data_IF_712629969862
#
_entry.id   IF_712629969862
#
_cell.length_a   1.000
_cell.length_b   1.000
_cell.length_c   1.000
_cell.angle_alpha   90.00
_cell.angle_beta   90.00
_cell.angle_gamma   90.00
#
_symmetry.space_group_name_H-M   'P 1'
#
loop_
_entity.id
_entity.type
_entity.pdbx_description
1 polymer ?
#
# COMPACT_ATOMS: atom_id res chain seq x y z
N UNK A 1 2.28 22.79 -31.18
CA UNK A 1 1.25 22.77 -29.82
C UNK A 1 0.15 22.89 -30.99
N UNK A 2 -0.68 21.31 -30.61
CA UNK A 2 -2.29 21.32 -31.02
C UNK A 2 -3.07 21.98 -29.81
N UNK A 3 -3.50 22.98 -30.32
CA UNK A 3 -4.13 23.88 -29.56
C UNK A 3 -5.78 23.24 -29.57
N UNK A 4 -6.65 22.55 -28.45
CA UNK A 4 -7.85 22.90 -28.68
C UNK A 4 -8.09 21.53 -29.18
N UNK A 5 -7.73 20.23 -28.48
CA UNK A 5 -9.40 19.00 -28.75
C UNK A 5 -9.98 19.37 -27.00
N UNK A 6 -11.56 19.76 -27.97
CA UNK A 6 -12.86 19.67 -27.01
C UNK A 6 -12.98 18.76 -26.27
N UNK A 7 -12.36 18.37 -25.10
CA UNK A 7 -12.66 16.83 -23.91
C UNK A 7 -14.11 17.00 -23.52
N UNK A 8 -15.31 16.74 -24.58
CA UNK A 8 -16.32 16.59 -23.93
C UNK A 8 -16.97 14.97 -23.81
N UNK A 9 -16.62 14.05 -24.03
CA UNK A 9 -16.70 12.79 -23.78
C UNK A 9 -15.76 12.21 -22.91
N UNK A 10 -16.06 11.09 -22.34
CA UNK A 10 -15.38 10.29 -21.46
C UNK A 10 -13.94 9.29 -22.40
N UNK A 11 -14.07 9.24 -23.68
CA UNK A 11 -13.13 8.74 -24.62
C UNK A 11 -12.34 9.91 -25.27
N UNK A 12 -13.15 10.95 -25.61
CA UNK A 12 -11.91 12.35 -26.11
C UNK A 12 -10.98 12.36 -24.27
N UNK A 13 -11.76 12.15 -23.13
CA UNK A 13 -10.39 12.19 -22.13
C UNK A 13 -9.75 10.87 -22.23
N UNK A 14 -9.84 9.96 -22.23
CA UNK A 14 -8.90 8.77 -22.13
C UNK A 14 -7.65 8.63 -22.93
N UNK A 15 -8.48 9.44 -24.25
CA UNK A 15 -7.28 9.47 -26.02
C UNK A 15 -6.58 10.15 -25.33
N UNK A 16 -7.00 11.18 -24.74
CA UNK A 16 -5.85 12.63 -24.09
C UNK A 16 -4.76 12.06 -23.13
N UNK A 17 -5.08 11.32 -22.07
CA UNK A 17 -4.41 11.03 -21.17
C UNK A 17 -3.45 9.75 -21.79
N UNK A 18 -3.78 8.86 -22.61
CA UNK A 18 -3.12 8.21 -23.61
C UNK A 18 -1.80 8.37 -24.28
N UNK A 19 -1.91 9.62 -25.44
CA UNK A 19 -1.24 10.35 -26.38
C UNK A 19 -0.14 10.89 -25.65
N UNK A 20 -0.34 11.47 -23.77
CA UNK A 20 0.25 11.70 -22.77
C UNK A 20 1.34 11.09 -22.40
N UNK A 21 0.99 9.56 -21.77
CA UNK A 21 1.77 8.46 -21.70
C UNK A 21 1.97 7.78 -22.36
N UNK A 22 1.83 7.57 -23.97
CA UNK A 22 2.33 6.91 -24.59
C UNK A 22 3.55 6.49 -24.51
N UNK A 23 4.95 8.13 -24.42
CA UNK A 23 5.90 8.10 -24.56
C UNK A 23 6.87 7.67 -23.56
N UNK A 24 5.68 7.68 -22.75
CA UNK A 24 6.70 7.44 -20.91
C UNK A 24 6.44 6.39 -20.77
N UNK A 25 5.56 5.23 -20.99
CA UNK A 25 5.49 4.08 -20.39
C UNK A 25 5.99 3.06 -21.37
N UNK A 26 6.89 2.32 -20.62
CA UNK A 26 7.72 1.23 -21.03
C UNK A 26 7.20 -0.17 -21.18
N UNK A 27 7.03 -0.32 -22.79
CA UNK A 27 6.53 -1.83 -23.24
C UNK A 27 4.87 -1.37 -23.55
N UNK A 28 4.41 -0.40 -23.71
CA UNK A 28 3.11 0.32 -23.94
C UNK A 28 3.19 1.47 -25.35
N UNK A 29 4.67 1.03 -26.00
CA UNK A 29 4.94 2.69 -26.93
C UNK A 29 4.45 2.42 -28.44
N UNK A 30 4.16 1.38 -28.83
CA UNK A 30 2.88 0.60 -29.60
C UNK A 30 1.57 0.51 -29.95
N UNK A 31 1.44 0.47 -28.40
CA UNK A 31 -0.26 0.19 -28.29
C UNK A 31 -1.53 1.38 -28.55
N UNK A 32 -2.25 1.50 -28.34
CA UNK A 32 -3.40 2.72 -28.50
C UNK A 32 -3.60 3.14 -27.26
N UNK A 33 -3.69 4.58 -27.77
CA UNK A 33 -4.19 5.28 -26.78
C UNK A 33 -4.63 4.99 -25.50
N UNK A 34 -6.21 4.56 -26.09
CA UNK A 34 -6.71 4.21 -25.29
C UNK A 34 -6.49 3.23 -24.29
N UNK A 35 -6.21 2.54 -24.47
CA UNK A 35 -5.81 0.79 -24.43
C UNK A 35 -3.97 1.64 -23.11
N UNK A 36 -3.06 2.40 -23.46
CA UNK A 36 -2.08 3.05 -22.22
C UNK A 36 -3.21 4.26 -21.39
N UNK A 37 -4.00 4.68 -21.66
CA UNK A 37 -4.84 5.33 -20.81
C UNK A 37 -5.82 4.41 -19.64
N UNK A 38 -6.37 3.20 -20.44
CA UNK A 38 -6.44 2.12 -19.43
C UNK A 38 -5.66 1.48 -18.72
N UNK A 39 -4.60 1.58 -18.58
CA UNK A 39 -3.47 0.98 -17.97
C UNK A 39 -2.76 1.78 -16.88
N UNK A 40 -2.76 3.56 -17.39
CA UNK A 40 -1.94 4.44 -16.71
C UNK A 40 -3.49 4.42 -15.53
N UNK A 41 -4.87 4.17 -16.15
CA UNK A 41 -6.08 4.59 -14.71
C UNK A 41 -5.58 3.22 -13.76
N UNK A 42 -5.13 1.90 -14.34
CA UNK A 42 -5.62 0.53 -13.40
C UNK A 42 -4.26 0.58 -12.54
N UNK A 43 -3.10 0.80 -13.37
CA UNK A 43 -1.89 0.68 -12.42
C UNK A 43 -1.11 1.34 -11.83
N UNK A 44 -1.28 2.84 -11.99
CA UNK A 44 -1.08 4.10 -11.48
C UNK A 44 -1.92 4.94 -10.19
N UNK A 45 -3.05 4.82 -10.92
CA UNK A 45 -4.25 5.66 -10.02
C UNK A 45 -5.25 4.94 -9.25
N UNK A 46 -4.76 4.63 -7.64
CA UNK A 46 -5.75 3.83 -6.76
C UNK A 46 -5.65 2.32 -6.95
N UNK A 47 -4.36 1.85 -6.90
CA UNK A 47 -4.48 0.72 -7.41
C UNK A 47 -4.89 -0.56 -6.68
N UNK A 48 -5.27 -0.15 -5.43
CA UNK A 48 -5.66 -0.69 -4.37
C UNK A 48 -7.26 -1.45 -4.55
N UNK A 49 -7.81 -0.39 -5.80
CA UNK A 49 -9.43 -0.59 -6.67
C UNK A 49 -9.25 -0.72 -7.74
N UNK A 50 -9.96 -1.39 -8.15
CA UNK A 50 -10.21 -2.47 -9.41
C UNK A 50 -11.19 -1.76 -10.31
N UNK A 51 -12.31 -1.15 -9.93
CA UNK A 51 -13.77 -0.52 -10.66
C UNK A 51 -13.30 0.81 -10.54
N UNK A 52 -13.45 1.34 -11.66
CA UNK A 52 -13.14 2.93 -11.66
C UNK A 52 -14.22 3.63 -11.09
N UNK A 53 -15.52 2.99 -10.76
CA UNK A 53 -16.37 3.89 -9.94
C UNK A 53 -16.38 4.30 -8.86
N UNK A 54 -15.26 3.30 -7.68
CA UNK A 54 -14.63 3.04 -6.34
C UNK A 54 -13.77 4.28 -6.45
N UNK A 55 -12.83 4.12 -7.71
CA UNK A 55 -11.62 5.33 -7.84
C UNK A 55 -12.49 6.70 -7.79
N UNK A 56 -13.29 6.63 -8.94
CA UNK A 56 -13.98 8.04 -8.91
C UNK A 56 -14.65 8.84 -7.40
N UNK A 57 -15.19 8.26 -6.76
CA UNK A 57 -15.63 8.10 -5.30
C UNK A 57 -14.53 8.31 -4.29
N UNK A 58 -13.59 7.66 -4.29
CA UNK A 58 -12.60 7.81 -3.67
C UNK A 58 -11.72 9.33 -3.71
N UNK A 59 -11.69 9.80 -5.00
CA UNK A 59 -11.22 10.89 -5.46
C UNK A 59 -11.82 12.30 -5.23
N UNK A 60 -13.29 11.49 -5.32
CA UNK A 60 -14.35 13.03 -4.67
C UNK A 60 -13.83 13.15 -2.89
N UNK A 61 -14.02 12.19 -2.38
CA UNK A 61 -13.74 12.14 -1.15
C UNK A 61 -12.49 12.87 -0.43
N UNK A 62 -11.44 12.94 -1.17
CA UNK A 62 -10.11 12.92 -1.10
C UNK A 62 -9.93 14.35 -1.78
N UNK A 63 -10.15 14.87 -2.16
CA UNK A 63 -10.93 16.24 -2.89
C UNK A 63 -11.94 17.29 -1.87
N UNK A 64 -12.75 16.74 -1.36
CA UNK A 64 -13.48 17.43 0.03
C UNK A 64 -13.20 17.17 1.23
N UNK A 65 -11.98 16.52 1.19
CA UNK A 65 -10.99 16.00 2.33
C UNK A 65 -10.21 17.65 2.11
N UNK A 66 -9.40 17.81 1.51
CA UNK A 66 -8.32 18.82 0.66
C UNK A 66 -9.16 20.17 1.09
N UNK A 67 -10.16 20.25 0.45
CA UNK A 67 -11.42 21.80 0.83
C UNK A 67 -11.34 21.72 2.54
N UNK A 68 -12.17 20.77 3.47
CA UNK A 68 -11.90 20.76 4.59
C UNK A 68 -10.44 21.20 4.97
N UNK A 69 -9.20 20.70 4.47
CA UNK A 69 -8.16 21.41 5.04
C UNK A 69 -7.67 23.09 4.91
N UNK A 70 -8.30 23.12 3.76
CA UNK A 70 -7.88 24.60 3.17
C UNK A 70 -8.97 25.32 3.98
N UNK A 71 -10.25 25.18 4.58
CA UNK A 71 -11.23 25.78 5.24
C UNK A 71 -10.83 25.61 7.14
N UNK A 72 -10.35 24.67 7.13
CA UNK A 72 -9.15 24.57 8.65
C UNK A 72 -10.53 23.81 9.45
N UNK A 73 -11.23 23.56 8.81
CA UNK A 73 -12.41 22.52 9.35
C UNK A 73 -11.88 21.12 10.18
N UNK A 74 -10.73 20.99 9.27
CA UNK A 74 -9.87 19.32 9.32
C UNK A 74 -8.67 19.90 9.86
N UNK A 75 -7.79 19.34 10.81
CA UNK A 75 -6.35 18.82 11.35
C UNK A 75 -5.29 18.51 10.01
N UNK A 76 -4.79 18.85 10.03
CA UNK A 76 -3.33 18.18 9.51
C UNK A 76 -3.26 17.00 9.84
N UNK A 77 -2.64 15.49 9.62
CA UNK A 77 -2.53 14.14 9.67
C UNK A 77 -1.02 14.42 10.35
N UNK A 78 -0.20 13.86 10.91
CA UNK A 78 0.77 13.79 11.48
C UNK A 78 1.19 12.75 11.15
N UNK A 79 2.51 12.64 9.81
CA UNK A 79 2.91 11.36 9.18
C UNK A 79 3.57 10.48 10.30
N UNK A 80 4.45 11.07 11.72
CA UNK A 80 4.95 10.69 12.43
C UNK A 80 4.37 9.58 13.65
N UNK A 81 3.20 10.06 13.22
CA UNK A 81 2.38 9.59 14.75
C UNK A 81 2.06 7.68 13.81
N UNK A 82 2.38 7.03 14.79
CA UNK A 82 2.40 5.33 14.52
C UNK A 82 0.96 4.89 14.07
N UNK A 83 -0.50 5.92 14.24
CA UNK A 83 -1.80 6.02 13.62
C UNK A 83 -1.72 5.97 12.27
N UNK A 84 -0.79 6.28 11.75
CA UNK A 84 -0.96 6.88 10.26
C UNK A 84 0.65 5.91 9.60
N UNK A 85 1.06 4.49 10.43
CA UNK A 85 2.58 4.12 10.23
C UNK A 85 2.05 2.88 9.43
N UNK A 86 2.36 2.19 9.09
CA UNK A 86 2.44 0.31 9.08
C UNK A 86 3.96 -0.17 8.74
N UNK A 87 4.25 -1.05 8.89
CA UNK A 87 5.35 -1.66 9.13
C UNK A 87 5.67 -3.16 8.01
N UNK A 88 6.65 -2.56 6.99
CA UNK A 88 6.56 -3.46 6.14
C UNK A 88 8.06 -4.62 6.63
N UNK A 89 7.05 -5.74 6.19
CA UNK A 89 7.67 -6.59 6.12
C UNK A 89 8.67 -7.24 5.45
N UNK A 90 10.11 -7.91 6.44
CA UNK A 90 10.98 -8.63 5.27
C UNK A 90 10.72 -9.25 4.37
N UNK A 91 9.66 -10.37 4.39
CA UNK A 91 9.11 -11.01 3.03
C UNK A 91 8.62 -10.42 2.13
N UNK A 92 7.78 -9.45 2.67
CA UNK A 92 6.71 -8.59 1.55
C UNK A 92 8.42 -7.60 0.29
N UNK A 93 8.99 -6.86 1.27
CA UNK A 93 10.11 -6.61 0.28
C UNK A 93 11.10 -7.65 -0.51
N UNK A 94 11.32 -8.61 -0.20
CA UNK A 94 11.72 -9.53 -0.89
C UNK A 94 10.82 -9.85 -2.01
N UNK A 95 9.69 -9.94 -1.65
CA UNK A 95 8.81 -10.41 -2.72
C UNK A 95 8.64 -9.45 -3.91
N UNK A 96 8.51 -8.18 -3.72
CA UNK A 96 8.49 -7.02 -4.18
C UNK A 96 9.85 -6.89 -5.18
N UNK A 97 11.05 -7.19 -4.53
CA UNK A 97 11.54 -6.89 -5.46
C UNK A 97 12.16 -7.98 -5.73
N UNK A 98 11.67 -9.59 -5.52
CA UNK A 98 12.19 -10.44 -6.50
C UNK A 98 10.89 -10.21 -7.89
N UNK A 99 9.78 -9.54 -7.76
CA UNK A 99 9.05 -9.08 -8.66
C UNK A 99 9.61 -8.38 -10.26
N UNK A 100 10.57 -7.24 -9.13
CA UNK A 100 11.10 -6.28 -10.43
C UNK A 100 11.97 -7.17 -10.64
N UNK A 101 12.95 -7.50 -10.48
CA UNK A 101 14.11 -8.86 -10.78
C UNK A 101 13.73 -9.44 -11.73
N UNK A 102 12.78 -10.22 -11.60
CA UNK A 102 11.67 -10.96 -12.86
C UNK A 102 11.48 -10.53 -13.77
N UNK A 103 10.99 -9.04 -13.38
CA UNK A 103 10.63 -7.77 -14.85
C UNK A 103 11.76 -7.41 -15.47
N UNK A 104 12.36 -7.08 -14.99
CA UNK A 104 13.82 -6.97 -15.22
C UNK A 104 14.52 -8.21 -16.70
N UNK A 105 14.24 -9.21 -16.14
CA UNK A 105 14.83 -10.07 -16.89
C UNK A 105 13.99 -10.69 -18.02
N UNK A 106 13.05 -10.22 -18.07
CA UNK A 106 11.82 -10.59 -18.99
C UNK A 106 12.14 -9.66 -20.19
N UNK A 107 12.70 -8.07 -19.70
CA UNK A 107 12.65 -7.49 -20.55
C UNK A 107 14.37 -7.15 -21.44
N UNK A 108 14.76 -7.83 -20.94
CA UNK A 108 16.01 -7.90 -20.89
C UNK A 108 16.31 -9.03 -22.09
N UNK A 109 15.18 -10.41 -21.84
CA UNK A 109 14.74 -11.54 -22.71
C UNK A 109 14.02 -11.37 -23.90
N UNK A 110 13.03 -9.87 -24.13
CA UNK A 110 12.21 -9.50 -24.85
C UNK A 110 13.32 -8.39 -25.79
N UNK A 111 14.55 -7.40 -25.38
CA UNK A 111 15.62 -7.02 -26.15
C UNK A 111 16.17 -7.78 -26.92
N UNK A 112 16.81 -8.96 -26.32
CA UNK A 112 17.74 -9.95 -26.66
C UNK A 112 17.29 -10.53 -28.15
N UNK A 113 15.72 -11.13 -27.59
CA UNK A 113 14.84 -11.68 -29.05
C UNK A 113 15.08 -10.36 -30.21
N UNK A 114 14.59 -9.08 -29.96
CA UNK A 114 14.68 -8.10 -31.13
C UNK A 114 15.63 -7.77 -31.56
N UNK A 115 16.48 -7.68 -30.75
CA UNK A 115 17.82 -7.81 -31.44
C UNK A 115 18.28 -8.78 -32.35
N UNK A 116 18.22 -10.09 -31.98
CA UNK A 116 18.51 -11.50 -32.59
C UNK A 116 17.43 -11.43 -33.92
N UNK A 117 16.33 -11.01 -33.73
CA UNK A 117 15.61 -11.00 -35.39
C UNK A 117 15.72 -9.47 -35.99
N UNK A 118 16.39 -8.78 -35.41
CA UNK A 118 17.35 -7.39 -36.03
C UNK A 118 18.71 -7.99 -36.79
N UNK A 119 18.94 -8.93 -36.20
CA UNK A 119 20.10 -9.57 -37.12
C UNK A 119 20.41 -10.65 -37.90
N UNK A 120 19.20 -11.47 -37.17
CA UNK A 120 18.63 -12.61 -38.55
C UNK A 120 17.67 -12.23 -39.25
N UNK A 121 16.95 -12.14 -40.11
CA UNK A 121 15.33 -12.20 -40.87
C UNK A 121 15.01 -13.83 -40.36
N UNK A 122 15.81 -14.57 -39.99
CA UNK A 122 14.39 -16.61 -39.87
C UNK A 122 15.08 -16.49 -38.39
N UNK A 123 14.66 -15.90 -37.45
CA UNK A 123 14.72 -16.46 -36.15
C UNK A 123 13.22 -16.91 -35.46
N UNK A 124 13.41 -17.87 -35.50
CA UNK A 124 11.99 -18.97 -35.01
C UNK A 124 11.64 -19.14 -33.72
N UNK A 125 10.50 -18.55 -33.07
CA UNK A 125 9.69 -19.08 -32.07
C UNK A 125 10.12 -20.08 -31.71
N UNK A 126 9.59 -21.09 -32.37
CA UNK A 126 9.27 -22.52 -32.38
C UNK A 126 10.47 -23.48 -32.22
N UNK A 127 11.57 -22.80 -32.74
CA UNK A 127 13.17 -23.66 -32.67
C UNK A 127 13.65 -23.64 -31.52
N UNK A 128 13.59 -24.98 -30.80
CA UNK A 128 14.25 -25.08 -29.48
C UNK A 128 15.79 -24.23 -29.56
N UNK A 129 16.29 -24.45 -30.36
CA UNK A 129 17.83 -23.76 -30.92
C UNK A 129 18.18 -22.54 -30.79
N UNK A 130 17.02 -21.73 -30.71
CA UNK A 130 16.90 -20.26 -31.26
C UNK A 130 16.41 -19.57 -29.66
N UNK A 131 15.67 -20.32 -28.97
CA UNK A 131 14.97 -20.22 -27.95
C UNK A 131 16.45 -20.33 -26.29
N UNK A 132 16.74 -21.70 -26.94
CA UNK A 132 18.21 -21.86 -26.29
C UNK A 132 18.91 -20.58 -26.17
N UNK A 133 19.52 -20.26 -27.30
CA UNK A 133 20.44 -19.28 -27.41
C UNK A 133 20.18 -17.90 -26.48
N UNK A 134 18.90 -17.36 -26.81
CA UNK A 134 18.64 -16.56 -26.17
C UNK A 134 18.73 -16.48 -24.35
N UNK A 135 18.40 -18.03 -23.90
CA UNK A 135 18.25 -18.13 -22.64
C UNK A 135 19.96 -18.42 -22.00
N UNK A 136 20.55 -18.68 -22.80
CA UNK A 136 21.93 -19.04 -22.90
C UNK A 136 22.55 -17.74 -22.50
N UNK A 137 22.42 -16.59 -23.39
CA UNK A 137 22.62 -15.27 -23.13
C UNK A 137 21.91 -14.09 -21.88
N UNK A 138 20.91 -14.69 -21.57
CA UNK A 138 20.07 -14.43 -20.43
C UNK A 138 19.57 -15.31 -19.30
N UNK A 139 21.00 -15.73 -18.22
CA UNK A 139 20.76 -16.68 -17.51
C UNK A 139 19.48 -16.64 -16.12
N UNK A 140 18.69 -17.47 -15.95
CA UNK A 140 17.95 -17.08 -14.96
C UNK A 140 18.77 -16.58 -13.23
N UNK A 141 20.20 -17.34 -13.29
CA UNK A 141 21.14 -17.10 -12.23
C UNK A 141 21.18 -15.93 -11.62
N UNK A 142 20.96 -14.77 -12.90
CA UNK A 142 21.01 -13.82 -12.32
C UNK A 142 20.37 -13.04 -11.24
N UNK A 143 18.94 -13.96 -11.29
CA UNK A 143 17.77 -12.94 -10.35
C UNK A 143 18.48 -13.73 -9.19
N UNK A 144 18.57 -14.99 -9.20
CA UNK A 144 19.37 -15.57 -7.60
C UNK A 144 20.63 -14.62 -6.73
N UNK A 145 21.24 -14.46 -7.87
CA UNK A 145 22.74 -13.75 -7.44
C UNK A 145 22.10 -12.28 -6.96
N UNK A 146 21.43 -11.52 -7.54
CA UNK A 146 20.34 -10.53 -7.48
C UNK A 146 20.18 -10.39 -5.68
N UNK A 147 18.94 -11.34 -5.34
CA UNK A 147 18.35 -11.38 -4.54
C UNK A 147 19.52 -11.96 -3.28
N UNK A 148 20.84 -12.67 -3.31
CA UNK A 148 21.39 -13.01 -2.69
C UNK A 148 22.47 -11.79 -2.30
N UNK A 149 22.78 -10.92 -3.45
CA UNK A 149 23.72 -9.69 -3.23
C UNK A 149 22.41 -8.39 -2.68
N UNK A 150 21.40 -8.47 -2.53
CA UNK A 150 20.82 -7.81 -1.81
C UNK A 150 20.77 -7.51 -0.48
N UNK A 151 20.47 -9.12 -0.13
CA UNK A 151 20.79 -9.93 1.54
C UNK A 151 21.77 -9.36 2.57
N UNK A 152 23.15 -9.81 1.06
CA UNK A 152 24.69 -9.63 2.23
C UNK A 152 25.09 -8.07 2.32
N UNK A 153 24.01 -7.90 1.48
CA UNK A 153 25.05 -6.11 1.33
C UNK A 153 24.23 -5.00 1.66
N UNK A 154 22.43 -5.44 2.11
CA UNK A 154 21.66 -4.71 2.58
C UNK A 154 20.96 -2.98 1.35
N UNK A 155 21.35 -3.61 0.03
CA UNK A 155 21.34 -2.61 -0.59
C UNK A 155 20.10 -2.86 -1.60
N UNK A 156 19.54 -2.26 -2.25
CA UNK A 156 18.30 -2.30 -2.94
C UNK A 156 18.81 -1.68 -4.36
N UNK A 157 18.83 -1.91 -5.54
CA UNK A 157 19.23 -2.04 -6.65
C UNK A 157 18.24 -1.93 -7.91
N UNK A 158 17.54 -0.78 -7.52
CA UNK A 158 16.07 -0.96 -8.26
C UNK A 158 15.90 0.10 -9.19
N UNK A 159 14.78 -0.03 -10.75
CA UNK A 159 14.88 0.69 -11.80
C UNK A 159 13.74 2.12 -11.09
N UNK A 160 12.94 1.27 -10.33
CA UNK A 160 11.39 2.30 -9.57
C UNK A 160 11.86 2.49 -8.28
N UNK A 161 12.75 1.99 -7.52
CA UNK A 161 12.99 2.68 -6.28
C UNK A 161 12.15 2.25 -5.25
N UNK A 162 10.69 1.42 -5.75
CA UNK A 162 9.79 0.17 -4.82
C UNK A 162 9.10 1.56 -3.89
N UNK A 163 8.85 2.86 -4.37
CA UNK A 163 8.66 3.78 -3.44
C UNK A 163 9.31 3.96 -1.92
N UNK A 164 10.13 3.85 -2.07
CA UNK A 164 11.29 3.66 -0.79
C UNK A 164 12.21 4.92 -0.63
N UNK A 165 12.37 5.40 0.36
CA UNK A 165 12.94 6.67 0.30
C UNK A 165 14.48 6.29 0.96
N UNK A 166 14.74 5.31 1.21
CA UNK A 166 16.11 5.13 0.83
C UNK A 166 16.44 3.53 0.16
N UNK A 167 17.70 3.85 -0.26
CA UNK A 167 18.51 2.78 -1.29
C UNK A 167 19.25 1.44 -0.02
N UNK A 168 19.47 1.62 0.86
CA UNK A 168 20.54 1.11 1.69
C UNK A 168 19.99 0.79 3.11
N UNK A 169 20.87 -0.25 3.62
CA UNK A 169 20.42 -0.88 5.40
C UNK A 169 19.14 -1.33 5.69
N UNK A 170 18.83 -2.22 4.52
CA UNK A 170 17.51 -3.22 4.69
C UNK A 170 18.13 -4.49 5.44
N UNK A 171 18.83 -5.11 5.61
CA UNK A 171 19.90 -6.08 6.22
C UNK A 171 20.92 -5.66 6.86
N UNK A 172 20.57 -6.11 8.29
CA UNK A 172 22.18 -6.31 9.14
C UNK A 172 22.41 -7.39 9.45
N UNK A 173 23.54 -7.97 9.94
CA UNK A 173 23.96 -9.01 10.84
C UNK A 173 23.43 -9.39 11.69
N UNK A 174 22.69 -9.93 12.13
CA UNK A 174 22.11 -10.96 13.21
C UNK A 174 23.19 -11.53 14.34
N UNK A 175 23.83 -10.75 15.28
CA UNK A 175 24.97 -10.95 15.81
C UNK A 175 24.59 -11.87 16.90
N UNK A 176 25.14 -13.13 17.13
CA UNK A 176 24.82 -14.32 18.44
C UNK A 176 25.91 -13.50 19.65
N UNK A 177 25.83 -12.68 20.34
CA UNK A 177 26.71 -12.38 21.42
C UNK A 177 26.08 -13.30 22.45
N UNK A 178 24.85 -12.40 22.59
CA UNK A 178 24.33 -13.27 23.63
C UNK A 178 22.47 -13.33 22.73
N UNK A 179 21.41 -14.43 24.31
CA UNK A 179 20.20 -14.55 23.84
C UNK A 179 19.51 -13.12 23.61
N UNK A 180 19.58 -12.29 24.08
CA UNK A 180 18.61 -11.09 24.38
C UNK A 180 19.42 -10.12 23.00
N UNK A 181 20.43 -10.27 22.78
CA UNK A 181 20.67 -9.23 21.51
C UNK A 181 19.98 -10.05 20.15
N UNK A 182 20.23 -11.22 20.12
CA UNK A 182 19.87 -12.15 18.92
C UNK A 182 18.27 -11.88 18.73
N UNK A 183 17.91 -11.86 19.85
CA UNK A 183 16.40 -11.66 20.06
C UNK A 183 15.67 -10.80 19.55
N UNK A 184 16.63 -9.35 20.33
CA UNK A 184 16.12 -7.76 19.61
C UNK A 184 15.88 -7.39 18.62
N UNK A 185 17.03 -7.83 17.61
CA UNK A 185 16.97 -7.82 15.86
C UNK A 185 15.96 -8.23 15.53
N UNK A 186 14.78 -9.52 15.66
CA UNK A 186 13.37 -9.83 14.97
C UNK A 186 12.33 -8.96 15.71
N UNK A 187 12.72 -8.04 16.81
CA UNK A 187 11.08 -6.95 17.06
C UNK A 187 11.96 -5.57 17.00
N UNK A 188 12.72 -5.37 16.28
CA UNK A 188 13.11 -3.88 15.59
C UNK A 188 12.27 -3.56 15.10
N UNK A 189 12.26 -2.42 14.88
CA UNK A 189 11.66 -1.66 13.79
C UNK A 189 12.16 -0.28 13.62
N UNK A 190 12.50 -0.09 12.48
CA UNK A 190 13.73 1.00 11.37
C UNK A 190 12.46 2.15 10.98
N UNK A 191 12.42 3.39 11.44
CA UNK A 191 12.13 4.38 11.03
C UNK A 191 12.46 4.74 9.27
N UNK A 192 13.45 4.29 8.87
CA UNK A 192 14.50 4.61 7.46
C UNK A 192 15.94 5.25 8.02
N UNK A 193 16.81 5.04 7.29
CA UNK A 193 18.28 5.59 7.49
C UNK A 193 17.92 7.22 6.63
N UNK A 194 17.28 7.27 6.17
CA UNK A 194 17.08 8.90 5.02
C UNK A 194 16.71 10.17 6.81
N UNK A 195 15.82 9.66 7.16
CA UNK A 195 15.74 10.17 8.61
C UNK A 195 17.25 10.35 9.67
N UNK A 196 18.07 9.75 9.75
CA UNK A 196 19.28 10.00 10.42
C UNK A 196 19.87 11.07 10.09
N UNK A 197 19.59 11.61 9.09
CA UNK A 197 20.07 13.21 8.98
C UNK A 197 19.42 14.35 9.11
N UNK A 198 18.44 14.01 9.05
CA UNK A 198 17.64 14.91 9.51
C UNK A 198 17.75 16.10 10.76
N UNK A 199 18.00 17.45 10.59
CA UNK A 199 17.76 18.02 12.03
C UNK A 199 17.18 17.92 12.78
N UNK A 200 15.81 17.59 12.58
CA UNK A 200 14.35 17.64 13.03
C UNK A 200 14.02 16.59 14.09
N UNK A 201 13.57 17.04 15.01
CA UNK A 201 13.77 15.90 16.22
C UNK A 201 12.30 15.05 16.52
N UNK A 202 11.29 15.59 15.43
CA UNK A 202 9.66 15.30 15.35
C UNK A 202 10.17 13.43 15.80
N UNK A 203 10.50 13.00 14.64
CA UNK A 203 10.73 11.99 14.17
C UNK A 203 11.11 11.02 14.94
N UNK A 204 12.11 11.73 15.94
CA UNK A 204 12.66 10.76 17.40
C UNK A 204 11.81 10.89 18.93
N UNK A 205 10.80 11.89 18.83
CA UNK A 205 9.69 12.03 19.59
C UNK A 205 8.92 10.60 20.04
N UNK A 206 8.96 10.00 21.36
CA UNK A 206 8.01 9.10 21.73
C UNK A 206 6.38 10.00 21.65
N UNK A 207 5.64 9.29 21.22
CA UNK A 207 4.24 9.73 20.83
C UNK A 207 3.42 9.03 21.49
N UNK A 208 2.30 9.51 22.40
CA UNK A 208 1.29 8.67 22.91
C UNK A 208 0.66 7.54 22.23
N UNK A 209 0.56 7.96 21.07
CA UNK A 209 0.19 7.19 20.08
C UNK A 209 0.69 5.36 20.03
N UNK A 210 1.76 5.40 20.32
CA UNK A 210 3.18 4.37 20.28
C UNK A 210 2.67 3.41 21.49
N UNK A 211 1.71 3.82 22.27
CA UNK A 211 1.29 3.09 23.26
C UNK A 211 0.81 2.01 22.96
N UNK A 212 1.44 0.63 23.57
CA UNK A 212 1.46 -0.84 23.46
C UNK A 212 2.00 -1.19 22.07
N UNK A 213 2.61 -0.51 21.50
CA UNK A 213 3.13 -0.95 19.96
C UNK A 213 4.26 -0.81 19.83
N UNK A 214 5.03 0.14 20.42
CA UNK A 214 6.52 0.68 20.68
C UNK A 214 6.74 0.26 22.30
N UNK A 215 7.78 -0.28 22.53
CA UNK A 215 8.45 0.29 23.78
C UNK A 215 9.21 1.01 23.99
N UNK A 216 8.74 2.43 24.77
CA UNK A 216 9.03 3.33 25.51
C UNK A 216 10.59 3.27 25.88
N UNK A 217 11.14 2.15 26.39
CA UNK A 217 12.71 2.18 26.68
C UNK A 217 13.28 1.48 26.13
N UNK A 218 12.90 0.66 24.94
CA UNK A 218 13.98 -0.19 24.53
C UNK A 218 14.27 0.62 22.57
N UNK A 219 15.15 1.59 23.10
CA UNK A 219 15.84 2.57 21.93
C UNK A 219 17.17 2.25 22.85
N UNK A 220 18.26 2.10 21.25
CA UNK A 220 19.55 2.62 21.96
C UNK A 220 20.09 3.90 22.37
N UNK A 221 20.83 4.66 23.09
CA UNK A 221 21.11 6.09 22.60
C UNK A 221 22.61 6.20 21.24
N UNK A 222 22.45 7.11 21.35
CA UNK A 222 23.29 8.02 20.27
C UNK A 222 22.42 8.24 19.33
N UNK A 223 23.22 8.22 18.08
CA UNK A 223 22.66 8.77 16.08
C UNK A 223 21.40 7.75 16.11
N UNK A 224 21.25 6.36 16.73
CA UNK A 224 19.98 5.69 16.55
C UNK A 224 18.36 5.78 17.30
N UNK A 225 18.94 7.03 18.37
CA UNK A 225 18.12 6.97 19.57
C UNK A 225 16.72 7.78 18.81
N UNK A 226 15.49 7.16 19.21
CA UNK A 226 14.20 7.34 18.66
C UNK A 226 14.14 7.20 17.16
N UNK A 227 14.85 6.45 16.71
CA UNK A 227 14.49 5.68 15.36
C UNK A 227 14.65 4.63 15.23
N UNK A 228 15.45 3.32 15.77
CA UNK A 228 15.56 2.51 16.20
C UNK A 228 14.79 2.22 17.45
N UNK A 229 13.31 1.70 17.17
CA UNK A 229 12.91 0.92 18.02
C UNK A 229 12.40 -0.20 18.38
N UNK A 230 11.99 -0.95 19.32
CA UNK A 230 11.32 -2.10 19.28
C UNK A 230 10.22 -2.47 19.47
N UNK A 231 9.75 -3.58 19.20
CA UNK A 231 8.24 -3.74 19.38
C UNK A 231 7.71 -4.30 20.46
N UNK A 232 6.78 -3.87 21.51
CA UNK A 232 6.07 -4.17 22.76
C UNK A 232 6.11 -6.17 22.23
N UNK A 233 6.14 -6.70 23.97
CA UNK A 233 6.14 -8.30 23.57
C UNK A 233 4.67 -9.14 23.20
N UNK A 234 3.53 -8.38 23.28
CA UNK A 234 2.33 -8.59 22.66
C UNK A 234 1.48 -8.01 21.26
N UNK A 235 3.10 -7.01 20.75
CA UNK A 235 2.48 -6.12 19.47
C UNK A 235 2.53 -7.51 18.81
N UNK A 236 1.62 -7.65 18.06
CA UNK A 236 1.55 -8.79 16.57
C UNK A 236 1.47 -7.68 15.51
N UNK A 237 2.04 -8.12 14.61
CA UNK A 237 2.24 -7.69 12.85
C UNK A 237 0.83 -8.31 12.16
N UNK A 238 0.06 -8.13 11.64
CA UNK A 238 -1.21 -8.37 10.69
C UNK A 238 -0.57 -9.71 9.90
N UNK A 239 -1.30 -10.21 9.37
CA UNK A 239 -0.91 -11.83 8.37
C UNK A 239 -2.16 -11.85 8.02
N UNK A 240 -1.89 -12.78 6.54
CA UNK A 240 -2.32 -12.97 5.49
C UNK A 240 -3.39 -14.63 6.11
N UNK A 241 -2.62 -14.99 7.30
CA UNK A 241 -3.35 -16.21 7.69
C UNK A 241 -3.71 -16.18 8.87
N UNK A 242 -4.79 -17.01 9.28
CA UNK A 242 -5.67 -16.94 10.46
C UNK A 242 -5.17 -17.96 11.61
N UNK A 243 -5.85 -17.89 12.94
CA UNK A 243 -4.67 -19.02 13.96
C UNK A 243 -4.88 -20.12 13.56
N UNK A 244 -5.50 -20.69 12.35
CA UNK A 244 -5.18 -22.09 12.38
C UNK A 244 -4.37 -22.11 10.78
N UNK A 245 -3.49 -21.06 10.40
CA UNK A 245 -2.78 -20.94 9.53
C UNK A 245 -3.35 -20.85 8.06
N UNK A 246 -4.75 -21.39 7.66
CA UNK A 246 -5.47 -21.36 6.54
C UNK A 246 -5.18 -19.36 6.01
N UNK A 247 -5.23 -19.35 4.53
CA UNK A 247 -5.21 -17.86 4.06
C UNK A 247 -6.35 -17.43 4.27
N UNK A 248 -6.52 -16.18 5.34
CA UNK A 248 -7.98 -15.69 4.88
C UNK A 248 -8.51 -14.82 3.85
N UNK A 249 -9.77 -15.56 3.79
CA UNK A 249 -10.57 -14.69 2.69
C UNK A 249 -11.00 -13.26 3.09
N UNK A 250 -9.95 -12.43 2.64
CA UNK A 250 -10.42 -11.01 2.19
C UNK A 250 -11.46 -10.67 1.45
N UNK A 251 -12.10 -11.42 0.17
CA UNK A 251 -13.43 -10.92 -0.57
C UNK A 251 -14.62 -11.59 0.71
N UNK A 252 -14.71 -12.33 1.25
CA UNK A 252 -16.29 -13.02 2.20
C UNK A 252 -15.99 -12.07 3.46
N UNK A 253 -14.79 -11.58 4.10
CA UNK A 253 -14.50 -10.99 5.14
C UNK A 253 -15.51 -9.46 5.02
N UNK A 254 -15.14 -8.73 3.37
CA UNK A 254 -15.56 -7.72 3.12
C UNK A 254 -16.67 -7.53 3.16
N UNK A 255 -17.22 -8.35 2.04
CA UNK A 255 -19.03 -8.70 1.72
C UNK A 255 -19.24 -9.44 3.29
N UNK A 256 -18.99 -10.02 4.24
CA UNK A 256 -20.01 -10.07 5.33
C UNK A 256 -19.99 -8.56 6.41
N UNK A 257 -18.57 -7.85 6.67
CA UNK A 257 -19.25 -6.27 6.70
C UNK A 257 -19.78 -5.67 6.30
N UNK A 258 -19.52 -5.72 4.69
CA UNK A 258 -21.00 -5.17 4.35
C UNK A 258 -22.36 -4.87 4.36
N UNK A 259 -22.36 -6.36 4.47
CA UNK A 259 -23.91 -6.77 5.04
C UNK A 259 -24.21 -6.43 6.16
N UNK A 260 -23.08 -6.53 7.48
CA UNK A 260 -23.49 -5.85 8.44
C UNK A 260 -23.81 -4.50 8.71
N UNK A 261 -22.84 -4.08 8.14
CA UNK A 261 -23.47 -2.41 8.02
C UNK A 261 -24.42 -1.50 7.15
N UNK A 262 -24.77 -2.37 6.51
CA UNK A 262 -25.73 -2.34 5.69
C UNK A 262 -27.53 -2.74 6.52
N UNK A 263 -27.43 -3.74 7.38
CA UNK A 263 -28.31 -4.15 8.14
C UNK A 263 -28.30 -3.12 9.55
N UNK A 264 -27.43 -2.18 9.80
CA UNK A 264 -27.04 -1.40 10.60
C UNK A 264 -27.93 0.08 10.45
N UNK A 265 -28.19 0.60 9.06
CA UNK A 265 -28.41 1.37 8.40
C UNK A 265 -27.46 1.93 7.47
N UNK A 266 -26.70 1.94 7.19
CA UNK A 266 -25.56 2.10 5.85
C UNK A 266 -26.44 2.72 4.50
N UNK A 267 -26.67 3.64 4.33
CA UNK A 267 -26.87 3.88 2.99
C UNK A 267 -25.30 3.58 2.34
N UNK A 268 -25.84 2.46 0.94
CA UNK A 268 -24.46 2.16 0.22
C UNK A 268 -24.30 3.52 -0.85
N UNK A 269 -23.03 3.64 -1.04
CA UNK A 269 -23.22 4.60 -2.19
C UNK A 269 -23.16 4.28 -3.66
N UNK A 270 -24.15 5.13 -3.96
CA UNK A 270 -24.84 5.83 -4.92
C UNK A 270 -23.87 6.86 -5.01
N UNK A 271 -23.22 7.44 -6.26
CA UNK A 271 -22.24 8.80 -6.48
C UNK A 271 -23.36 9.96 -6.26
N UNK A 272 -23.60 10.37 -4.68
CA UNK A 272 -24.20 10.89 -4.37
C UNK A 272 -22.86 12.73 -4.07
N UNK A 273 -22.71 13.20 -4.43
CA UNK A 273 -22.02 14.75 -4.29
C UNK A 273 -22.82 14.55 -2.47
N UNK A 274 -21.86 14.37 -1.59
CA UNK A 274 -22.11 14.84 -0.29
C UNK A 274 -22.93 16.42 -0.50
N UNK A 275 -23.86 17.00 0.09
CA UNK A 275 -23.96 18.27 0.32
C UNK A 275 -23.43 18.97 1.45
N UNK A 276 -23.18 20.21 1.03
CA UNK A 276 -22.39 20.96 1.76
C UNK A 276 -22.78 21.23 2.93
N UNK A 277 -22.15 20.87 4.09
CA UNK A 277 -22.91 21.26 5.53
C UNK A 277 -22.01 20.40 6.99
N UNK A 278 -22.51 20.96 8.42
CA UNK A 278 -21.73 20.31 9.09
C UNK A 278 -22.00 18.44 8.99
N UNK A 279 -21.32 17.12 8.31
CA UNK A 279 -21.65 16.44 8.50
C UNK A 279 -22.93 16.27 9.62
N UNK A 280 -24.22 15.99 8.65
CA UNK A 280 -25.46 14.82 9.46
C UNK A 280 -25.12 13.56 9.08
N UNK A 281 -23.91 12.86 8.03
CA UNK A 281 -23.34 11.61 7.81
C UNK A 281 -22.04 11.83 7.20
N UNK A 282 -21.58 10.85 7.73
CA UNK A 282 -20.03 10.37 7.84
C UNK A 282 -19.39 9.33 6.88
N UNK A 283 -18.74 9.82 6.13
CA UNK A 283 -18.50 8.15 4.72
C UNK A 283 -18.04 7.54 5.69
N UNK A 284 -18.37 6.16 5.00
CA UNK A 284 -17.30 4.73 5.54
C UNK A 284 -16.33 4.64 4.35
N UNK A 285 -15.64 3.72 5.08
CA UNK A 285 -14.35 3.49 4.26
C UNK A 285 -14.20 1.91 4.77
N UNK A 286 -13.73 1.36 3.37
CA UNK A 286 -13.39 -0.11 3.69
C UNK A 286 -12.24 -0.63 3.22
N UNK A 287 -10.91 -0.49 3.56
CA UNK A 287 -9.38 -1.25 3.01
C UNK A 287 -9.45 0.42 2.16
N UNK A 288 -9.57 1.84 2.12
CA UNK A 288 -9.09 2.71 1.00
C UNK A 288 -10.58 2.80 0.19
N UNK A 289 -11.54 2.09 0.26
CA UNK A 289 -12.68 1.72 -0.43
C UNK A 289 -13.74 2.33 -0.06
N UNK A 290 -14.72 3.61 -0.29
CA UNK A 290 -15.87 4.15 -0.15
C UNK A 290 -16.81 3.41 -0.54
N UNK A 291 -17.46 2.74 0.92
CA UNK A 291 -18.44 2.07 0.96
C UNK A 291 -20.10 2.46 1.05
N UNK A 292 -20.24 3.88 1.45
CA UNK A 292 -21.49 4.34 2.29
C UNK A 292 -21.60 5.23 2.77
N UNK A 293 -22.52 5.51 3.52
CA UNK A 293 -22.45 6.85 4.50
C UNK A 293 -23.64 6.44 5.75
N UNK A 294 -23.05 6.77 6.87
CA UNK A 294 -23.71 6.40 7.91
C UNK A 294 -23.91 8.13 8.64
N UNK A 295 -25.55 8.35 9.63
CA UNK A 295 -25.84 8.93 9.88
C UNK A 295 -24.72 9.24 11.18
N UNK A 296 -24.43 10.81 11.58
CA UNK A 296 -23.54 10.82 12.91
C UNK A 296 -24.29 10.60 14.48
N UNK A 297 -25.60 10.21 14.51
CA UNK A 297 -26.02 10.45 15.14
C UNK A 297 -26.04 8.74 16.04
N UNK A 298 -26.25 7.85 14.92
CA UNK A 298 -26.38 6.53 14.94
C UNK A 298 -24.99 5.47 15.26
N UNK A 299 -23.55 6.52 15.24
CA UNK A 299 -22.57 5.90 14.55
C UNK A 299 -21.93 5.42 15.71
N UNK A 300 -21.53 6.00 17.29
CA UNK A 300 -21.41 5.38 18.20
C UNK A 300 -21.87 3.85 18.75
N UNK A 301 -23.55 3.81 18.35
CA UNK A 301 -24.10 2.59 19.06
C UNK A 301 -23.48 1.47 17.15
N UNK A 302 -23.66 2.25 16.14
CA UNK A 302 -22.88 0.58 15.16
C UNK A 302 -21.16 0.61 15.29
N UNK A 303 -20.40 1.60 15.84
CA UNK A 303 -19.37 1.58 16.59
C UNK A 303 -19.13 0.43 17.48
N UNK A 304 -20.05 0.59 18.55
CA UNK A 304 -20.52 -0.24 19.77
C UNK A 304 -20.60 -1.66 19.07
N UNK A 305 -21.62 -1.81 18.59
CA UNK A 305 -21.87 -3.28 17.89
C UNK A 305 -21.09 -3.81 17.35
N UNK A 306 -20.26 -2.96 16.38
CA UNK A 306 -19.02 -3.63 15.11
C UNK A 306 -17.96 -4.33 16.45
N UNK A 307 -17.78 -3.64 17.46
CA UNK A 307 -16.47 -3.95 18.31
C UNK A 307 -17.27 -5.30 18.89
N UNK A 308 -18.82 -5.23 19.70
CA UNK A 308 -19.32 -6.40 20.08
C UNK A 308 -19.14 -7.31 19.15
N UNK A 309 -19.22 -7.22 17.94
CA UNK A 309 -19.53 -8.52 17.05
C UNK A 309 -18.37 -8.75 17.24
N UNK A 310 -16.90 -8.57 16.96
CA UNK A 310 -15.24 -8.38 16.77
C UNK A 310 -15.45 -9.42 17.62
N UNK A 311 -15.44 -9.10 19.03
CA UNK A 311 -15.10 -10.03 20.17
C UNK A 311 -15.53 -11.18 20.40
N UNK A 312 -17.36 -10.98 19.86
CA UNK A 312 -17.90 -12.57 19.64
C UNK A 312 -17.48 -13.38 18.65
N UNK A 313 -17.03 -13.35 17.93
CA UNK A 313 -16.46 -13.89 16.56
C UNK A 313 -15.03 -14.20 16.97
N UNK A 314 -14.69 -13.97 17.88
CA UNK A 314 -13.81 -14.59 18.67
C UNK A 314 -13.52 -15.78 19.16
N UNK A 315 -14.88 -16.27 19.71
CA UNK A 315 -15.25 -17.40 20.56
C UNK A 315 -16.05 -18.15 19.48
N UNK A 316 -16.85 -18.05 18.04
CA UNK A 316 -17.66 -19.17 17.88
C UNK A 316 -17.49 -19.50 16.30
N UNK A 317 -17.13 -18.33 15.44
CA UNK A 317 -17.04 -18.26 13.91
C UNK A 317 -15.53 -17.54 13.39
N UNK A 318 -14.98 -18.24 12.08
CA UNK A 318 -13.62 -17.70 11.51
C UNK A 318 -13.02 -16.45 12.37
N UNK A 319 -12.29 -16.60 12.41
CA UNK A 319 -10.65 -15.98 12.93
C UNK A 319 -10.32 -14.82 11.70
N UNK A 320 -11.40 -14.16 11.18
CA UNK A 320 -11.36 -13.26 9.74
C UNK A 320 -11.69 -11.48 10.25
N UNK A 321 -11.89 -11.31 11.69
CA UNK A 321 -12.39 -10.00 11.83
C UNK A 321 -11.30 -9.26 12.90
N UNK A 322 -10.44 -9.63 12.69
CA UNK A 322 -9.73 -8.93 13.44
C UNK A 322 -8.78 -7.36 12.98
N UNK A 323 -8.63 -7.63 11.24
CA UNK A 323 -8.30 -6.64 11.10
C UNK A 323 -8.58 -5.33 10.19
N UNK A 324 -10.12 -5.77 10.03
CA UNK A 324 -11.03 -4.84 9.22
C UNK A 324 -11.18 -3.66 10.15
N UNK A 325 -11.20 -3.89 11.53
CA UNK A 325 -11.88 -2.91 12.05
C UNK A 325 -10.42 -1.63 12.35
N UNK A 326 -9.34 -2.09 12.27
CA UNK A 326 -8.38 -1.23 12.47
C UNK A 326 -8.16 -0.04 11.04
N UNK A 327 -8.43 -0.52 9.96
CA UNK A 327 -8.51 0.34 9.08
C UNK A 327 -9.95 0.62 8.34
N UNK A 328 -10.94 0.55 9.06
CA UNK A 328 -12.19 0.48 8.98
C UNK A 328 -13.14 2.03 9.78
N UNK A 329 -13.14 3.04 9.09
CA UNK A 329 -13.68 3.63 9.48
C UNK A 329 -12.87 5.33 9.84
N UNK A 330 -12.47 6.36 8.98
CA UNK A 330 -12.59 7.48 9.25
C UNK A 330 -13.67 8.43 9.45
N UNK A 331 -14.26 7.94 10.67
CA UNK A 331 -15.20 9.22 10.94
C UNK A 331 -14.30 10.86 10.97
N UNK A 332 -14.80 11.40 10.07
CA UNK A 332 -14.71 13.62 10.25
C UNK A 332 -15.65 13.70 11.24
N UNK A 333 -15.52 13.53 12.53
CA UNK A 333 -15.89 14.61 13.00
C UNK A 333 -15.49 16.03 13.05
N UNK A 334 -16.24 17.04 12.56
CA UNK A 334 -15.69 18.56 12.59
C UNK A 334 -15.62 19.02 13.55
N UNK A 335 -15.84 18.56 15.00
CA UNK A 335 -15.72 19.10 16.01
C UNK A 335 -15.09 17.89 16.99
N UNK A 336 -13.68 18.01 16.98
CA UNK A 336 -13.04 18.07 17.93
C UNK A 336 -12.63 16.32 18.49
N UNK A 337 -13.94 15.32 18.07
CA UNK A 337 -13.92 14.18 18.11
C UNK A 337 -13.60 13.44 17.10
N UNK A 338 -12.21 12.85 16.94
CA UNK A 338 -11.94 11.82 16.06
C UNK A 338 -11.86 10.75 16.82
N UNK A 339 -12.99 9.87 16.50
CA UNK A 339 -13.51 8.71 17.37
C UNK A 339 -12.65 7.97 16.91
N UNK A 340 -11.25 7.38 17.55
CA UNK A 340 -10.05 6.86 17.13
C UNK A 340 -10.59 5.33 17.59
N UNK A 341 -10.61 4.75 16.69
CA UNK A 341 -10.98 2.85 16.70
C UNK A 341 -9.67 2.32 16.54
N UNK A 342 -8.87 2.65 18.24
CA UNK A 342 -8.25 1.38 18.92
C UNK A 342 -8.62 0.19 18.81
#
# INVERSE_FOLDING_TARGET
MKFGTCLLTRDDCLQHIGEHFQPVIDGLENESALNVAHAVLKDYVFVHLINYEDKFNLLIFMLQKLFSLIDQTSVPDNPDALQNQEVLLPGHLITIYLKEKLEDWLRKAKKTIQEEIAKKNNFNFLAVSDVKKVMDRNPSAQISLAVETMLRTGRLVTQTGLDLQQRAGYTVQAERLNFLRFLSFFRAVHRGASFAGLRTTSVRKLLPESWGFLCPVHTPDGEPCGLLNHMTCFCRVTSYYDSQGLVKDFFDIRKSILNILTGLGMTSSLPKLAQGGLPQVLSVLLDGRVVGSISSSEIEKVVAHLRRLKVLAATVVCFCWIFAIFSIIFFFDTNEKRINLV
#
